data_IF_897787376093
#
_entry.id   IF_897787376093
#
_cell.length_a   1.000
_cell.length_b   1.000
_cell.length_c   1.000
_cell.angle_alpha   90.00
_cell.angle_beta   90.00
_cell.angle_gamma   90.00
#
_symmetry.space_group_name_H-M   'P 1'
#
loop_
_entity.id
_entity.type
_entity.pdbx_description
1 polymer ?
#
# COMPACT_ATOMS: atom_id res chain seq x y z
N UNK A 1 -19.92 26.64 2.60
CA UNK A 1 -19.55 27.12 1.19
C UNK A 1 -18.04 27.91 1.39
N UNK A 2 -17.20 26.74 1.65
CA UNK A 2 -15.65 27.49 0.93
C UNK A 2 -15.37 26.19 -0.01
N UNK A 3 -15.04 27.00 -1.27
CA UNK A 3 -14.73 26.29 -2.81
C UNK A 3 -13.09 25.59 -2.42
N UNK A 4 -12.29 24.62 -2.18
CA UNK A 4 -11.26 24.20 -2.25
C UNK A 4 -11.23 23.49 -3.61
N UNK A 5 -11.26 24.45 -4.42
CA UNK A 5 -10.58 24.66 -5.88
C UNK A 5 -9.19 24.72 -5.78
N UNK A 6 -8.11 23.45 -5.50
CA UNK A 6 -6.86 23.76 -5.23
C UNK A 6 -6.67 22.76 -6.59
N UNK A 7 -6.78 22.91 -7.99
CA UNK A 7 -6.54 21.76 -8.99
C UNK A 7 -5.01 22.21 -8.77
N UNK A 8 -4.36 21.19 -8.46
CA UNK A 8 -2.96 20.96 -8.31
C UNK A 8 -2.64 21.12 -10.35
N UNK A 9 -1.55 21.70 -10.52
CA UNK A 9 -1.35 22.26 -11.74
C UNK A 9 -0.22 20.92 -12.40
N UNK A 10 -1.32 19.64 -12.99
CA UNK A 10 -1.04 18.64 -12.50
C UNK A 10 0.00 17.96 -13.48
N UNK A 11 1.51 18.50 -13.54
CA UNK A 11 2.48 17.47 -14.61
C UNK A 11 1.91 16.21 -15.16
N UNK A 12 1.86 15.62 -15.83
CA UNK A 12 2.35 14.45 -16.50
C UNK A 12 2.95 13.36 -15.26
N UNK A 13 3.59 13.55 -14.41
CA UNK A 13 4.68 12.58 -13.73
C UNK A 13 4.03 12.44 -11.86
N UNK A 14 2.23 13.00 -12.02
CA UNK A 14 1.51 12.45 -11.08
C UNK A 14 0.62 11.45 -11.10
N UNK A 15 0.03 10.60 -12.09
CA UNK A 15 -0.62 9.59 -12.48
C UNK A 15 -0.89 8.71 -11.60
N UNK A 16 -2.08 8.29 -11.17
CA UNK A 16 -2.49 7.46 -9.72
C UNK A 16 -3.57 6.15 -10.23
N UNK A 17 -2.93 5.25 -9.95
CA UNK A 17 -3.94 4.02 -9.66
C UNK A 17 -4.12 3.69 -8.11
N UNK A 18 -5.61 3.50 -8.42
CA UNK A 18 -5.96 3.13 -6.64
C UNK A 18 -6.87 1.77 -6.76
N UNK A 19 -6.49 1.02 -6.14
CA UNK A 19 -6.92 -0.90 -6.44
C UNK A 19 -7.70 -0.85 -5.04
N UNK A 20 -8.69 -1.54 -5.21
CA UNK A 20 -9.92 -2.22 -4.13
C UNK A 20 -9.46 -3.28 -5.03
N UNK A 21 -10.01 -4.10 -3.73
CA UNK A 21 -10.57 -5.97 -3.34
C UNK A 21 -11.88 -5.72 -4.15
N UNK A 22 -12.82 -4.66 -3.65
CA UNK A 22 -13.99 -4.50 -3.75
C UNK A 22 -14.85 -3.68 -5.15
N UNK A 23 -15.70 -4.62 -5.87
CA UNK A 23 -15.92 -3.45 -6.77
C UNK A 23 -17.40 -2.13 -6.46
N UNK A 24 -17.99 -2.60 -5.46
CA UNK A 24 -18.57 -1.23 -4.69
C UNK A 24 -18.02 -0.19 -4.29
N UNK A 25 -16.94 -0.62 -3.56
CA UNK A 25 -15.39 0.56 -3.19
C UNK A 25 -15.50 1.15 -4.73
N UNK A 26 -14.83 0.85 -5.70
CA UNK A 26 -14.55 1.40 -6.80
C UNK A 26 -15.98 1.91 -7.62
N UNK A 27 -17.00 1.69 -7.18
CA UNK A 27 -18.17 2.34 -7.53
C UNK A 27 -18.05 3.89 -6.80
N UNK A 28 -17.96 3.73 -5.67
CA UNK A 28 -17.79 4.79 -4.36
C UNK A 28 -16.78 5.88 -5.02
N UNK A 29 -15.68 5.40 -5.40
CA UNK A 29 -14.73 6.31 -5.84
C UNK A 29 -14.43 6.84 -7.22
N UNK A 30 -15.56 5.87 -8.04
CA UNK A 30 -15.70 6.40 -9.15
C UNK A 30 -16.36 7.71 -8.98
N UNK A 31 -18.05 7.65 -8.33
CA UNK A 31 -18.54 9.12 -7.87
C UNK A 31 -17.67 9.91 -7.05
N UNK A 32 -16.68 9.75 -6.22
CA UNK A 32 -15.93 10.70 -5.67
C UNK A 32 -14.96 11.50 -7.02
N UNK A 33 -14.49 10.87 -7.78
CA UNK A 33 -13.71 11.33 -9.14
C UNK A 33 -14.87 12.69 -9.99
N UNK A 34 -15.84 11.82 -9.99
CA UNK A 34 -16.89 12.81 -10.68
C UNK A 34 -16.99 14.46 -10.12
N UNK A 35 -17.03 14.06 -8.62
CA UNK A 35 -18.20 14.79 -7.73
C UNK A 35 -16.75 16.15 -7.43
N UNK A 36 -15.22 15.66 -7.66
CA UNK A 36 -13.60 16.22 -7.30
C UNK A 36 -13.58 16.76 -9.02
N UNK A 37 -13.97 16.29 -10.28
CA UNK A 37 -14.04 16.86 -11.36
C UNK A 37 -12.26 16.22 -11.86
N UNK A 38 -12.07 14.73 -11.65
CA UNK A 38 -10.67 13.99 -11.70
C UNK A 38 -11.06 13.43 -13.06
N UNK A 39 -10.38 13.25 -13.55
CA UNK A 39 -10.54 12.60 -14.79
C UNK A 39 -9.75 11.13 -14.54
N UNK A 40 -10.50 9.93 -14.87
CA UNK A 40 -10.54 8.92 -14.32
C UNK A 40 -10.56 7.50 -15.68
N UNK A 41 -9.92 6.58 -15.58
CA UNK A 41 -10.43 5.11 -16.07
C UNK A 41 -10.73 4.03 -14.68
N UNK A 42 -11.29 3.02 -15.50
CA UNK A 42 -11.72 1.71 -14.91
C UNK A 42 -10.94 0.55 -15.16
N UNK A 43 -10.49 -0.36 -14.59
CA UNK A 43 -10.45 -1.22 -15.28
C UNK A 43 -11.06 -2.78 -13.97
N UNK A 44 -12.06 -3.50 -14.46
CA UNK A 44 -12.18 -4.48 -13.44
C UNK A 44 -13.12 -5.91 -13.97
N UNK A 45 -13.54 -6.57 -13.60
CA UNK A 45 -14.38 -8.03 -14.04
C UNK A 45 -14.97 -8.02 -15.15
N UNK A 46 -15.87 -6.74 -14.82
CA UNK A 46 -16.55 -6.54 -15.86
C UNK A 46 -16.29 -6.00 -17.00
N UNK A 47 -15.29 -5.11 -16.93
CA UNK A 47 -14.01 -5.21 -18.09
C UNK A 47 -14.11 -6.31 -19.74
N UNK A 48 -14.49 -5.81 -20.84
CA UNK A 48 -14.23 -7.05 -21.90
C UNK A 48 -12.77 -7.17 -21.80
N UNK A 49 -12.44 -8.35 -22.12
CA UNK A 49 -10.66 -8.78 -22.69
C UNK A 49 -10.20 -8.11 -23.67
N UNK A 50 -10.92 -7.81 -24.81
CA UNK A 50 -10.64 -7.12 -25.69
C UNK A 50 -10.51 -5.90 -25.54
N UNK A 51 -10.86 -5.25 -24.51
CA UNK A 51 -11.02 -3.41 -23.98
C UNK A 51 -9.73 -3.14 -23.23
N UNK A 52 -9.26 -4.36 -22.21
CA UNK A 52 -8.39 -4.33 -21.54
C UNK A 52 -7.09 -3.78 -21.61
N UNK A 53 -6.33 -4.34 -23.09
CA UNK A 53 -4.82 -3.98 -23.05
C UNK A 53 -5.16 -2.24 -23.87
N UNK A 54 -6.46 -2.00 -24.71
CA UNK A 54 -6.69 -0.65 -24.88
C UNK A 54 -6.69 0.41 -23.83
N UNK A 55 -7.28 0.32 -22.90
CA UNK A 55 -7.67 1.10 -21.64
C UNK A 55 -6.06 1.34 -21.08
N UNK A 56 -5.15 -0.09 -20.56
CA UNK A 56 -3.87 0.21 -20.73
C UNK A 56 -2.75 0.89 -20.91
N UNK A 57 -2.62 0.92 -22.33
CA UNK A 57 -2.28 1.51 -23.28
C UNK A 57 -2.54 2.72 -23.86
N UNK A 58 -3.89 2.96 -23.81
CA UNK A 58 -4.01 4.36 -23.47
C UNK A 58 -3.79 4.92 -21.84
N UNK A 59 -3.84 4.54 -21.25
CA UNK A 59 -3.28 5.07 -19.54
C UNK A 59 -1.49 5.07 -19.31
N UNK A 60 -0.89 4.44 -20.32
CA UNK A 60 0.39 4.63 -20.25
C UNK A 60 0.68 5.73 -21.45
N UNK A 61 -0.02 5.76 -22.41
CA UNK A 61 0.03 7.18 -23.39
C UNK A 61 0.59 8.47 -22.45
N UNK A 62 1.43 9.18 -23.06
CA UNK A 62 1.68 10.45 -22.41
C UNK A 62 0.64 11.88 -22.75
N UNK A 63 -0.36 11.66 -23.13
CA UNK A 63 -1.66 11.72 -23.98
C UNK A 63 -3.05 11.48 -23.26
N UNK A 64 -2.48 10.46 -22.28
CA UNK A 64 -3.77 10.30 -21.80
C UNK A 64 -4.41 11.58 -20.83
N UNK A 65 -5.62 11.40 -20.47
CA UNK A 65 -6.25 12.83 -20.02
C UNK A 65 -6.45 12.22 -18.78
N UNK A 66 -6.72 11.05 -18.50
CA UNK A 66 -7.18 10.16 -17.46
C UNK A 66 -6.01 10.92 -16.26
N UNK A 67 -6.41 11.14 -15.01
CA UNK A 67 -5.24 11.46 -13.86
C UNK A 67 -5.23 9.90 -13.12
N UNK A 68 -6.83 9.30 -12.80
CA UNK A 68 -6.76 8.34 -11.95
C UNK A 68 -6.93 6.72 -12.64
N UNK A 69 -6.33 5.49 -12.33
CA UNK A 69 -6.96 4.50 -12.72
C UNK A 69 -7.52 3.82 -11.89
N UNK A 70 -8.51 3.63 -11.85
CA UNK A 70 -9.46 3.02 -11.14
C UNK A 70 -9.14 1.23 -11.21
N UNK A 71 -8.48 0.48 -10.32
CA UNK A 71 -8.55 -1.12 -10.16
C UNK A 71 -8.86 -1.72 -9.66
N UNK A 72 -9.84 -2.82 -10.07
CA UNK A 72 -9.95 -4.19 -9.11
C UNK A 72 -8.87 -4.92 -9.07
N UNK A 73 -8.30 -5.75 -7.51
CA UNK A 73 -6.77 -6.39 -7.83
C UNK A 73 -7.05 -7.26 -8.19
N UNK A 74 -8.02 -7.79 -7.99
CA UNK A 74 -8.27 -9.72 -8.59
C UNK A 74 -8.35 -9.52 -10.85
N UNK A 75 -8.58 -8.07 -10.94
CA UNK A 75 -8.80 -7.71 -12.63
C UNK A 75 -7.76 -7.65 -12.71
N UNK A 76 -7.31 -7.94 -14.60
CA UNK A 76 -6.15 -7.29 -15.11
C UNK A 76 -5.52 -8.73 -15.63
N UNK A 77 -5.73 -9.96 -15.39
CA UNK A 77 -4.86 -10.86 -15.69
C UNK A 77 -3.39 -10.49 -15.47
N UNK A 78 -2.45 -11.90 -15.66
CA UNK A 78 -0.85 -11.71 -15.26
C UNK A 78 -0.17 -11.26 -16.26
N UNK A 79 0.53 -9.77 -16.30
CA UNK A 79 1.15 -9.33 -16.79
C UNK A 79 0.36 -8.00 -17.17
N UNK A 80 -0.41 -7.60 -16.61
CA UNK A 80 -0.43 -5.64 -16.44
C UNK A 80 0.44 -5.17 -16.28
N UNK A 81 0.49 -3.82 -16.86
CA UNK A 81 1.77 -2.84 -16.55
C UNK A 81 1.15 -1.40 -16.97
N UNK A 82 1.32 -0.51 -15.63
CA UNK A 82 0.64 0.14 -15.33
C UNK A 82 2.08 1.56 -15.21
N UNK A 83 3.15 1.84 -15.66
CA UNK A 83 4.23 2.46 -15.73
C UNK A 83 3.99 3.99 -16.31
N UNK A 84 2.78 4.27 -16.79
CA UNK A 84 2.36 5.69 -16.67
C UNK A 84 1.78 6.40 -15.43
N UNK A 85 1.78 5.67 -14.39
CA UNK A 85 1.37 5.86 -13.11
C UNK A 85 2.42 6.04 -12.04
N UNK A 86 2.79 7.15 -11.18
CA UNK A 86 4.03 7.13 -10.45
C UNK A 86 3.60 7.10 -8.77
N UNK A 87 2.01 6.78 -8.68
CA UNK A 87 1.64 6.66 -7.42
C UNK A 87 0.38 5.77 -7.42
N UNK A 88 0.14 4.78 -6.33
CA UNK A 88 -0.10 3.69 -6.08
C UNK A 88 -0.53 3.86 -4.78
N UNK A 89 -2.31 4.11 -4.34
CA UNK A 89 -3.07 3.79 -3.55
C UNK A 89 -3.54 2.06 -3.20
N UNK A 90 -3.28 1.38 -2.60
CA UNK A 90 -3.65 0.15 -2.16
C UNK A 90 -5.17 0.40 -0.97
N UNK A 91 -6.21 0.63 -1.48
CA UNK A 91 -7.29 1.71 -0.86
C UNK A 91 -7.70 0.83 0.32
N UNK A 92 -7.58 -1.15 0.43
CA UNK A 92 -7.77 -1.86 1.38
C UNK A 92 -7.56 -2.93 0.99
N UNK A 93 -6.74 -4.24 2.10
CA UNK A 93 -6.08 -4.73 2.27
C UNK A 93 -6.82 -6.40 1.99
N UNK A 94 -5.95 -7.15 1.05
CA UNK A 94 -6.48 -8.51 1.16
C UNK A 94 -6.05 -9.84 2.27
N UNK A 95 -6.61 -10.76 2.61
CA UNK A 95 -6.18 -11.65 3.58
C UNK A 95 -4.63 -11.94 2.78
N UNK A 96 -4.66 -12.43 1.63
CA UNK A 96 -3.39 -13.06 1.21
C UNK A 96 -2.47 -11.70 0.43
N UNK A 97 -0.96 -11.88 0.88
CA UNK A 97 -0.11 -10.84 0.66
C UNK A 97 0.15 -10.77 -0.37
N UNK A 98 0.44 -11.93 -1.38
CA UNK A 98 0.46 -11.96 -2.85
C UNK A 98 -0.37 -11.10 -3.60
N UNK A 99 -1.90 -10.57 -3.52
CA UNK A 99 -2.46 -9.66 -3.68
C UNK A 99 -1.90 -8.50 -3.99
N UNK A 100 -1.86 -7.67 -2.87
CA UNK A 100 -0.83 -6.73 -3.03
C UNK A 100 0.52 -6.54 -3.16
N UNK A 101 1.33 -7.19 -3.58
CA UNK A 101 2.49 -7.58 -3.37
C UNK A 101 1.82 -7.55 -5.44
N UNK A 102 1.05 -8.43 -6.29
CA UNK A 102 0.62 -8.28 -7.63
C UNK A 102 0.38 -6.81 -7.83
N UNK A 103 -0.42 -6.34 -7.15
CA UNK A 103 -0.77 -4.57 -7.65
C UNK A 103 0.42 -3.61 -7.71
N UNK A 104 1.40 -3.68 -6.28
CA UNK A 104 2.52 -3.27 -6.72
C UNK A 104 3.65 -3.17 -8.01
N UNK A 105 3.60 -4.18 -8.04
CA UNK A 105 4.21 -4.67 -9.12
C UNK A 105 3.44 -4.76 -10.48
N UNK A 106 2.23 -3.97 -10.63
CA UNK A 106 1.93 -3.56 -12.03
C UNK A 106 2.35 -1.96 -12.18
N UNK A 107 3.03 -1.14 -10.87
CA UNK A 107 3.33 -0.35 -11.33
C UNK A 107 4.71 0.34 -11.17
N UNK A 108 5.40 -0.53 -9.88
CA UNK A 108 6.77 -0.38 -9.81
C UNK A 108 6.91 -2.21 -10.33
N UNK A 109 7.64 -1.63 -11.94
CA UNK A 109 8.12 -3.27 -13.11
C UNK A 109 8.83 -1.73 -13.61
N UNK A 110 9.76 -3.14 -14.30
CA UNK A 110 10.91 -2.68 -15.34
C UNK A 110 9.96 -1.47 -16.49
N UNK A 111 10.53 -0.82 -16.81
CA UNK A 111 10.27 0.60 -17.83
C UNK A 111 9.44 1.68 -17.27
N UNK A 112 9.55 1.54 -15.79
CA UNK A 112 8.93 2.57 -14.70
C UNK A 112 9.89 3.82 -15.12
N UNK A 113 10.09 4.87 -15.06
CA UNK A 113 10.96 6.12 -15.49
C UNK A 113 10.90 7.48 -13.96
N UNK A 114 9.65 7.21 -13.35
CA UNK A 114 9.56 7.99 -12.18
C UNK A 114 9.55 7.23 -10.89
N UNK A 115 10.01 8.23 -9.81
CA UNK A 115 10.11 7.93 -8.66
C UNK A 115 8.66 7.05 -8.65
N UNK A 116 8.15 6.04 -7.94
CA UNK A 116 6.95 5.36 -7.20
C UNK A 116 6.92 5.64 -5.92
N UNK A 117 5.77 6.23 -5.54
CA UNK A 117 4.97 6.33 -4.40
C UNK A 117 4.18 5.39 -4.09
N UNK A 118 4.34 4.45 -3.37
CA UNK A 118 3.32 3.02 -2.76
C UNK A 118 2.46 3.68 -1.31
N UNK A 119 1.27 3.61 -1.26
CA UNK A 119 0.49 3.75 0.23
C UNK A 119 -0.42 3.09 0.38
N UNK A 120 -0.05 2.09 1.32
CA UNK A 120 -1.45 1.06 1.64
C UNK A 120 -2.28 1.62 2.80
N UNK A 121 -3.17 2.26 3.03
CA UNK A 121 -4.48 2.73 3.86
C UNK A 121 -4.90 1.45 4.08
N UNK A 122 -4.53 1.72 5.97
CA UNK A 122 -5.40 0.80 6.81
C UNK A 122 -5.96 2.25 8.22
N UNK A 123 -7.14 1.38 8.47
CA UNK A 123 -7.76 1.70 9.56
C UNK A 123 -7.30 1.71 10.96
N UNK A 124 -6.56 2.29 11.62
CA UNK A 124 -6.45 2.26 13.04
C UNK A 124 -6.98 1.41 14.28
N UNK A 125 -6.37 0.79 14.54
CA UNK A 125 -7.27 -0.29 15.70
C UNK A 125 -8.52 -1.61 15.14
N UNK A 126 -8.79 -1.41 13.80
CA UNK A 126 -9.71 -1.70 13.46
C UNK A 126 -9.18 -3.65 12.64
N UNK A 127 -9.99 -4.27 12.09
CA UNK A 127 -9.56 -5.52 11.47
C UNK A 127 -8.66 -5.63 10.55
N UNK A 128 -8.68 -4.19 9.71
CA UNK A 128 -7.78 -4.14 8.62
C UNK A 128 -6.42 -4.22 9.25
N UNK A 129 -6.19 -3.74 10.35
CA UNK A 129 -4.53 -3.59 10.87
C UNK A 129 -4.10 -4.84 11.35
N UNK A 130 -5.62 -5.58 11.70
CA UNK A 130 -5.10 -7.34 12.13
C UNK A 130 -4.85 -7.94 10.84
N UNK A 131 -5.20 -7.92 9.88
CA UNK A 131 -5.18 -8.47 8.60
C UNK A 131 -3.70 -7.95 8.38
N UNK A 132 -3.29 -7.21 8.08
CA UNK A 132 -2.21 -6.46 8.24
C UNK A 132 -0.67 -7.31 8.62
N UNK A 133 -1.27 -7.04 9.63
CA UNK A 133 -0.07 -7.48 11.31
C UNK A 133 -0.05 -9.34 10.48
N UNK A 134 -0.76 -9.83 10.18
CA UNK A 134 -0.80 -11.72 10.00
C UNK A 134 -0.37 -11.57 8.33
N UNK A 135 -0.40 -10.65 7.43
CA UNK A 135 0.20 -10.75 6.40
C UNK A 135 1.56 -10.63 6.93
N UNK A 136 2.03 -9.68 7.36
CA UNK A 136 3.71 -9.83 7.50
C UNK A 136 4.39 -10.72 8.59
N UNK A 137 3.54 -10.98 9.47
CA UNK A 137 3.83 -12.54 10.05
C UNK A 137 3.73 -13.71 8.85
N UNK A 138 2.62 -14.09 7.89
CA UNK A 138 3.21 -14.96 7.19
C UNK A 138 4.08 -15.66 6.29
N UNK A 139 4.66 -13.59 5.66
CA UNK A 139 5.80 -13.38 5.03
C UNK A 139 6.92 -13.77 5.25
N UNK A 140 7.09 -13.00 6.75
CA UNK A 140 8.28 -13.68 7.72
C UNK A 140 8.30 -15.15 8.20
N UNK A 141 7.53 -15.88 8.17
CA UNK A 141 7.61 -17.31 8.38
C UNK A 141 7.85 -18.26 6.89
N UNK A 142 7.18 -17.35 5.42
CA UNK A 142 7.41 -17.87 4.03
C UNK A 142 8.41 -17.89 4.09
N UNK A 143 9.61 -16.72 4.58
CA UNK A 143 10.79 -16.37 3.69
C UNK A 143 11.86 -17.33 4.75
N UNK A 144 11.77 -17.85 5.85
CA UNK A 144 12.08 -19.19 5.96
C UNK A 144 12.12 -20.34 5.60
N UNK A 145 10.79 -20.66 5.28
CA UNK A 145 10.70 -22.03 4.35
C UNK A 145 10.18 -21.82 3.35
N UNK A 146 11.52 -22.69 2.54
CA UNK A 146 10.74 -22.76 0.99
C UNK A 146 9.84 -24.63 0.97
N UNK A 147 9.09 -24.62 0.60
CA UNK A 147 8.06 -25.62 -0.05
C UNK A 147 7.51 -26.68 1.07
N UNK A 148 6.18 -26.86 0.81
CA UNK A 148 5.79 -27.71 0.29
C UNK A 148 4.19 -27.49 0.31
N UNK A 149 3.78 -27.96 -0.69
CA UNK A 149 2.27 -28.04 -1.18
C UNK A 149 0.74 -27.81 -0.40
N UNK A 150 0.34 -27.20 -0.68
CA UNK A 150 -1.63 -27.37 -0.53
C UNK A 150 -2.43 -26.05 -0.89
N UNK A 151 -3.88 -26.39 -1.31
CA UNK A 151 -4.20 -25.31 -1.82
C UNK A 151 -5.12 -24.60 -0.85
N UNK A 152 -6.30 -23.82 -0.90
CA UNK A 152 -6.91 -22.81 0.26
C UNK A 152 -6.62 -23.64 1.42
N UNK A 153 -5.24 -23.35 2.39
CA UNK A 153 -5.21 -23.05 3.68
C UNK A 153 -7.02 -21.92 4.55
N UNK A 154 -7.37 -22.59 4.76
CA UNK A 154 -7.91 -21.88 5.77
C UNK A 154 -7.62 -21.08 6.69
N UNK A 155 -8.10 -20.00 6.60
CA UNK A 155 -7.32 -19.40 8.45
C UNK A 155 -7.90 -19.98 9.38
N UNK A 156 -6.94 -20.34 10.32
CA UNK A 156 -7.43 -21.22 11.60
C UNK A 156 -7.13 -20.16 12.74
N UNK A 157 -8.27 -19.96 13.49
CA UNK A 157 -7.97 -18.80 14.58
C UNK A 157 -8.49 -19.76 16.01
N UNK A 158 -7.56 -19.47 16.66
CA UNK A 158 -8.42 -19.52 18.19
C UNK A 158 -9.47 -18.84 18.84
N UNK A 159 -10.15 -19.13 19.23
CA UNK A 159 -11.37 -18.42 19.74
C UNK A 159 -10.71 -16.86 20.19
N UNK A 160 -9.86 -16.79 21.00
CA UNK A 160 -9.33 -15.42 21.95
C UNK A 160 -8.73 -14.51 20.42
N UNK A 161 -7.81 -15.23 19.30
CA UNK A 161 -7.26 -14.59 18.32
C UNK A 161 -9.07 -14.38 17.22
N UNK A 162 -9.74 -14.71 17.21
CA UNK A 162 -10.83 -14.28 16.63
C UNK A 162 -11.67 -12.94 17.39
N UNK A 163 -11.93 -13.04 18.47
CA UNK A 163 -12.05 -12.23 19.42
C UNK A 163 -11.49 -10.76 19.76
N UNK A 164 -10.10 -11.04 19.19
CA UNK A 164 -9.19 -10.05 18.82
C UNK A 164 -9.61 -9.60 17.48
N UNK A 165 -9.63 -10.29 16.73
CA UNK A 165 -9.58 -9.70 15.32
C UNK A 165 -10.97 -8.86 14.83
N UNK A 166 -11.71 -8.77 15.63
CA UNK A 166 -12.94 -8.13 15.87
C UNK A 166 -13.06 -7.04 16.38
N UNK A 167 -12.36 -7.00 18.00
CA UNK A 167 -12.08 -6.38 19.40
C UNK A 167 -11.34 -4.56 17.94
N UNK A 168 -12.39 -3.57 18.04
CA UNK A 168 -11.76 -2.21 18.26
C UNK A 168 -11.08 -1.90 18.98
N UNK A 169 -9.58 -1.29 18.62
CA UNK A 169 -8.99 -0.79 19.68
C UNK A 169 -8.56 1.24 19.77
N UNK A 170 -9.41 1.73 20.47
CA UNK A 170 -9.35 3.47 19.87
C UNK A 170 -8.34 3.91 21.07
N UNK A 171 -7.41 3.43 21.88
CA UNK A 171 -7.06 4.10 22.56
C UNK A 171 -5.32 4.19 22.18
N UNK A 172 -4.79 3.47 20.92
CA UNK A 172 -3.82 3.71 20.23
C UNK A 172 -3.58 3.83 18.73
N UNK A 173 -2.62 5.01 18.98
CA UNK A 173 -2.68 5.64 17.25
C UNK A 173 -1.81 4.53 16.13
N UNK A 174 -1.51 3.06 16.37
CA UNK A 174 -1.18 2.21 15.74
C UNK A 174 -1.02 1.12 16.64
N UNK A 175 -1.90 -0.12 16.93
CA UNK A 175 -1.49 -1.12 17.10
C UNK A 175 -0.89 -1.99 16.82
N UNK A 176 -0.36 -2.05 15.17
CA UNK A 176 0.96 -2.82 14.90
C UNK A 176 2.20 -2.41 15.15
N UNK A 177 2.34 -0.98 15.42
CA UNK A 177 3.71 -0.27 16.63
C UNK A 177 3.66 -0.51 18.10
N UNK A 178 2.74 -0.80 18.86
CA UNK A 178 2.43 -1.25 19.87
C UNK A 178 2.81 -2.63 20.06
N UNK A 179 2.66 -3.71 19.17
CA UNK A 179 3.11 -4.91 19.46
C UNK A 179 4.58 -4.97 18.73
N UNK A 180 5.43 -4.00 18.25
CA UNK A 180 6.65 -4.34 18.11
C UNK A 180 7.61 -3.78 19.15
N UNK A 181 7.03 -3.13 19.87
CA UNK A 181 7.27 -2.79 21.33
C UNK A 181 8.76 -1.82 21.22
N UNK A 182 8.75 -0.77 19.90
CA UNK A 182 9.23 0.08 19.72
C UNK A 182 9.52 1.39 20.39
N UNK A 183 10.86 2.08 20.98
CA UNK A 183 11.55 3.11 21.89
C UNK A 183 11.55 4.24 21.19
N UNK A 184 10.67 3.93 19.82
CA UNK A 184 11.08 5.22 18.96
C UNK A 184 10.64 6.93 19.10
N UNK A 185 9.11 6.53 19.91
CA UNK A 185 8.26 7.73 20.54
C UNK A 185 8.76 8.30 21.73
N UNK A 186 9.79 7.62 22.37
CA UNK A 186 10.23 8.34 23.33
C UNK A 186 11.51 9.78 23.11
N UNK A 187 12.01 9.60 21.55
CA UNK A 187 13.04 10.41 21.41
C UNK A 187 12.82 11.31 20.53
N UNK A 188 13.19 12.53 21.20
CA UNK A 188 12.52 13.77 20.37
C UNK A 188 13.70 13.66 19.33
N UNK A 189 14.24 13.09 18.79
CA UNK A 189 15.09 13.22 17.27
C UNK A 189 14.72 12.35 16.36
N UNK A 190 13.99 12.97 15.22
CA UNK A 190 13.87 12.07 13.93
C UNK A 190 14.48 10.97 13.06
N UNK A 191 15.21 10.95 14.22
CA UNK A 191 16.68 9.33 13.20
C UNK A 191 15.48 8.34 13.91
N UNK A 192 15.90 7.43 12.93
CA UNK A 192 14.60 5.91 12.78
C UNK A 192 15.75 5.34 13.74
N UNK A 193 14.96 4.24 13.91
CA UNK A 193 15.29 2.98 14.72
C UNK A 193 16.93 2.99 14.94
N UNK A 194 17.70 2.82 15.81
CA UNK A 194 18.79 2.38 15.95
C UNK A 194 19.45 0.88 15.04
N UNK A 195 20.09 1.42 13.94
CA UNK A 195 20.97 -0.14 13.52
C UNK A 195 21.92 -0.41 14.51
N UNK A 196 21.52 -1.38 15.20
CA UNK A 196 22.29 -1.77 15.87
C UNK A 196 23.18 -2.76 14.78
N UNK A 197 24.64 -2.35 14.91
CA UNK A 197 25.34 -2.79 13.98
C UNK A 197 26.57 -4.44 14.76
N UNK A 198 25.82 -5.49 14.20
CA UNK A 198 26.76 -6.31 14.28
C UNK A 198 26.86 -7.26 13.02
N UNK A 199 28.14 -7.06 12.46
CA UNK A 199 29.31 -7.83 12.21
C UNK A 199 28.83 -8.79 11.06
N UNK A 200 29.02 -8.92 9.61
CA UNK A 200 29.97 -9.72 9.13
C UNK A 200 29.62 -11.12 8.26
N UNK A 201 29.06 -11.52 7.35
CA UNK A 201 29.82 -11.68 6.17
C UNK A 201 28.95 -12.09 4.71
N UNK A 202 29.65 -11.61 3.97
CA UNK A 202 29.79 -11.57 2.59
C UNK A 202 29.11 -12.41 1.71
N UNK A 203 27.73 -12.14 0.64
CA UNK A 203 28.06 -12.58 -0.72
C UNK A 203 26.85 -11.80 -1.44
N UNK A 204 27.60 -11.30 -2.79
CA UNK A 204 26.76 -10.83 -3.86
C UNK A 204 25.58 -12.03 -4.60
N UNK A 205 24.50 -11.21 -4.83
CA UNK A 205 24.00 -12.02 -5.83
C UNK A 205 22.61 -11.93 -5.81
N UNK A 206 21.74 -12.30 -6.65
CA UNK A 206 20.28 -11.91 -6.42
C UNK A 206 19.04 -10.85 -5.58
N UNK A 207 18.62 -9.98 -6.50
CA UNK A 207 17.41 -9.01 -6.06
C UNK A 207 16.09 -10.35 -6.22
N UNK A 208 15.96 -10.98 -5.15
CA UNK A 208 14.75 -12.20 -4.92
C UNK A 208 14.14 -11.27 -3.84
N UNK A 209 12.85 -10.84 -4.22
CA UNK A 209 11.50 -10.00 -3.71
C UNK A 209 11.67 -10.61 -1.95
N UNK A 210 12.50 -10.10 -1.16
CA UNK A 210 12.39 -10.03 0.44
C UNK A 210 10.89 -9.89 0.66
N UNK A 211 10.45 -11.06 1.40
CA UNK A 211 8.84 -10.71 1.98
C UNK A 211 9.04 -10.17 3.00
N UNK A 212 8.11 -9.09 3.34
CA UNK A 212 7.71 -7.91 4.59
C UNK A 212 7.57 -8.88 6.00
N UNK A 213 8.70 -8.78 6.63
CA UNK A 213 8.54 -9.31 7.91
C UNK A 213 8.44 -8.09 9.64
N UNK A 214 8.39 -8.75 10.67
CA UNK A 214 8.12 -7.79 11.56
C UNK A 214 9.02 -7.01 12.05
N UNK A 215 10.55 -7.67 11.71
CA UNK A 215 11.74 -6.91 11.91
C UNK A 215 12.29 -6.38 10.71
N UNK A 216 11.63 -5.92 9.51
CA UNK A 216 11.77 -5.39 8.70
C UNK A 216 11.13 -4.27 9.03
N UNK A 217 9.75 -4.32 9.61
CA UNK A 217 8.69 -2.95 9.85
C UNK A 217 9.26 -2.01 10.61
N UNK A 218 10.14 -3.22 11.53
CA UNK A 218 11.01 -2.02 12.75
C UNK A 218 12.00 -1.46 12.36
N UNK A 219 12.44 -1.96 10.72
CA UNK A 219 13.93 -0.75 10.28
C UNK A 219 12.99 0.08 9.56
N UNK A 220 11.86 -0.15 9.29
CA UNK A 220 11.32 1.69 8.52
C UNK A 220 11.44 2.77 9.21
N UNK A 221 11.30 3.81 8.92
CA UNK A 221 10.60 4.76 9.66
C UNK A 221 9.32 5.02 10.15
N UNK A 222 9.41 5.31 11.25
CA UNK A 222 8.23 5.62 12.03
C UNK A 222 8.00 6.82 12.36
N UNK A 223 6.57 7.37 12.31
CA UNK A 223 6.02 8.85 12.37
C UNK A 223 5.02 8.74 12.94
N UNK A 224 4.90 9.03 14.16
CA UNK A 224 3.49 9.38 15.06
C UNK A 224 3.01 11.01 14.44
N UNK A 225 1.82 11.51 14.49
CA UNK A 225 1.63 12.47 13.70
C UNK A 225 1.74 13.94 14.18
N UNK A 226 1.87 13.52 16.17
CA UNK A 226 1.99 14.65 16.13
C UNK A 226 3.54 15.22 16.35
N UNK A 227 4.25 14.74 15.21
CA UNK A 227 5.21 15.41 14.91
C UNK A 227 5.46 16.20 13.77
N UNK A 228 5.61 17.41 13.44
CA UNK A 228 5.30 18.64 12.64
C UNK A 228 5.40 18.99 11.39
N UNK A 229 6.06 17.75 10.74
CA UNK A 229 6.47 17.96 9.01
C UNK A 229 6.66 16.54 8.74
N UNK A 230 6.14 15.82 7.55
CA UNK A 230 5.93 14.73 6.87
C UNK A 230 6.48 14.92 5.53
N UNK A 231 7.73 14.49 4.94
CA UNK A 231 8.96 14.43 4.03
C UNK A 231 8.04 14.46 3.08
N UNK A 232 6.29 13.72 3.23
CA UNK A 232 5.66 14.31 1.27
C UNK A 232 4.33 14.90 1.63
N UNK A 233 4.25 15.87 0.55
CA UNK A 233 3.32 17.10 0.32
C UNK A 233 2.03 16.54 0.28
N UNK A 234 1.76 15.19 0.00
CA UNK A 234 0.57 14.92 -0.07
C UNK A 234 0.16 14.24 1.44
N UNK A 235 1.02 13.46 1.92
CA UNK A 235 0.39 13.21 3.25
C UNK A 235 0.48 13.87 4.45
N UNK A 236 1.07 15.60 4.25
CA UNK A 236 1.25 16.68 5.18
C UNK A 236 0.23 17.45 4.99
N UNK A 237 -0.91 17.53 3.82
CA UNK A 237 -2.22 17.97 3.71
C UNK A 237 -2.77 17.12 4.07
N UNK A 238 -3.13 15.85 4.76
CA UNK A 238 -4.10 14.99 5.45
C UNK A 238 -3.84 14.81 6.57
N UNK A 239 -2.77 14.75 7.16
CA UNK A 239 -2.00 14.78 8.47
C UNK A 239 -3.25 14.81 9.55
N UNK A 240 -4.34 15.87 9.84
CA UNK A 240 -5.09 15.49 10.46
C UNK A 240 -5.86 14.25 10.56
N UNK A 241 -5.97 12.98 9.59
CA UNK A 241 -6.62 12.09 8.90
C UNK A 241 -5.63 10.81 9.42
N UNK A 242 -4.34 11.24 9.86
CA UNK A 242 -3.42 9.72 9.85
C UNK A 242 -3.19 10.00 11.06
N UNK A 243 -2.88 8.78 11.91
CA UNK A 243 -2.73 8.81 13.21
C UNK A 243 -1.11 8.36 12.95
N UNK A 244 -0.07 7.54 12.50
CA UNK A 244 0.99 6.72 12.33
C UNK A 244 0.90 6.91 10.68
N UNK A 245 2.41 7.05 10.55
CA UNK A 245 3.25 5.97 8.91
C UNK A 245 4.25 5.30 9.62
N UNK A 246 4.19 4.48 8.61
CA UNK A 246 5.30 2.99 8.38
C UNK A 246 5.77 3.96 7.22
N UNK A 247 6.86 3.94 6.97
CA UNK A 247 7.64 4.64 5.57
C UNK A 247 9.35 3.67 5.24
N UNK A 248 9.22 3.32 4.10
CA UNK A 248 10.68 2.78 3.63
C UNK A 248 10.86 3.34 2.52
N UNK A 249 11.92 3.68 1.49
CA UNK A 249 12.94 4.15 0.37
C UNK A 249 13.67 2.97 -0.01
N UNK A 250 13.39 2.48 -0.87
CA UNK A 250 13.94 1.32 -1.63
C UNK A 250 15.16 2.24 -2.94
N UNK A 251 16.26 2.83 -2.99
CA UNK A 251 16.74 2.88 -3.94
C UNK A 251 17.15 2.07 -5.47
#
# INVERSE_FOLDING_TARGET
>A
MKSVNNKFSMSHAYRVVVVSNYTQTLNILQEVCKHCGYSYTRLDGSTPVSQRQQIVDSFNSKFCPAFIFLLSSKAGGVGLNLVGASHLILYDIDWNPATDIQAMARVWRDGQRHTVHIYRLLTTGTIEEKIYQRQISKQGLSGAVVDFSKGSEHIRFSIEELRNLFTLHEDSNCVTHDLLECNCMGKKDNQGCPVEEDCQSSQSDVKSKKSLSMSQLMQWKHFCVDHKNLPDPFLDRIKDNITFIFQNMTS
#
